data_IF_323688892951
#
_entry.id   IF_323688892951
#
_cell.length_a   1.000
_cell.length_b   1.000
_cell.length_c   1.000
_cell.angle_alpha   90.00
_cell.angle_beta   90.00
_cell.angle_gamma   90.00
#
_symmetry.space_group_name_H-M   'P 1'
#
loop_
_entity.id
_entity.type
_entity.pdbx_description
1 polymer ?
#
# COMPACT_ATOMS: atom_id res chain seq x y z
N UNK A 1 -27.43 -3.78 17.02
CA UNK A 1 -26.03 -4.38 17.67
C UNK A 1 -25.35 -3.77 18.83
N UNK A 2 -25.40 -3.85 19.73
CA UNK A 2 -24.46 -3.46 20.81
C UNK A 2 -23.28 -3.75 20.45
N UNK A 3 -22.36 -2.34 20.57
CA UNK A 3 -21.35 -2.26 19.80
C UNK A 3 -20.31 -2.38 20.81
N UNK A 4 -19.30 -3.56 20.96
CA UNK A 4 -18.60 -3.78 22.11
C UNK A 4 -17.93 -3.04 22.36
N UNK A 5 -17.99 -2.88 23.85
CA UNK A 5 -16.54 -1.67 24.23
C UNK A 5 -15.46 -2.02 24.30
N UNK A 6 -14.70 -1.05 23.58
CA UNK A 6 -13.34 -1.53 23.57
C UNK A 6 -12.80 -1.27 24.97
N UNK A 7 -12.69 0.18 25.68
CA UNK A 7 -11.64 0.28 27.23
C UNK A 7 -12.45 1.31 27.83
N UNK A 8 -11.72 1.93 28.87
CA UNK A 8 -12.37 2.90 29.40
C UNK A 8 -11.16 4.25 29.04
N UNK A 9 -11.81 5.29 29.20
CA UNK A 9 -10.75 6.76 28.87
C UNK A 9 -9.61 6.70 29.74
N UNK A 10 -9.52 5.85 31.05
CA UNK A 10 -8.37 5.96 32.36
C UNK A 10 -7.94 4.63 31.79
N UNK A 11 -8.01 3.48 31.50
CA UNK A 11 -7.68 2.95 30.68
C UNK A 11 -6.51 3.54 29.64
N UNK A 12 -7.05 4.10 28.85
CA UNK A 12 -6.41 4.55 27.37
C UNK A 12 -5.64 5.90 27.38
N UNK A 13 -5.69 6.38 28.67
CA UNK A 13 -5.04 7.43 28.84
C UNK A 13 -3.66 6.79 29.47
N UNK A 14 -3.46 5.82 30.35
CA UNK A 14 -2.47 5.27 30.72
C UNK A 14 -1.42 4.18 29.56
N UNK A 15 -2.00 4.64 28.41
CA UNK A 15 -1.16 3.55 27.11
C UNK A 15 -0.17 5.47 26.63
N UNK A 16 -1.20 6.37 26.91
CA UNK A 16 -0.40 7.88 26.06
C UNK A 16 0.45 8.89 27.06
N UNK A 17 1.57 9.09 26.54
CA UNK A 17 2.88 9.51 27.25
C UNK A 17 2.24 11.09 27.68
N UNK A 18 2.46 11.37 29.08
CA UNK A 18 1.69 12.74 29.56
C UNK A 18 0.40 13.14 29.41
N UNK A 19 -0.76 12.29 29.01
CA UNK A 19 -2.17 12.50 28.98
C UNK A 19 -2.59 12.49 30.41
N UNK A 20 -3.42 13.06 30.29
CA UNK A 20 -4.13 13.16 31.87
C UNK A 20 -5.84 13.18 31.37
N UNK A 21 -6.86 12.84 32.13
CA UNK A 21 -8.08 12.52 32.06
C UNK A 21 -8.53 13.75 32.60
N UNK A 22 -10.18 14.67 31.86
CA UNK A 22 -10.73 15.15 32.38
C UNK A 22 -11.96 15.14 32.68
N UNK A 23 -13.17 15.12 33.79
CA UNK A 23 -14.08 14.37 34.02
C UNK A 23 -13.71 13.05 34.06
N UNK A 24 -15.33 12.28 34.11
CA UNK A 24 -15.40 11.02 34.67
C UNK A 24 -14.76 9.21 33.23
N UNK A 25 -13.28 9.19 34.03
CA UNK A 25 -12.69 8.41 33.43
C UNK A 25 -13.08 6.95 33.39
N UNK A 26 -14.27 6.75 34.16
CA UNK A 26 -14.62 5.30 33.85
C UNK A 26 -15.42 5.22 32.46
N UNK A 27 -16.26 6.43 31.64
CA UNK A 27 -16.40 6.29 30.71
C UNK A 27 -15.75 5.61 29.87
N UNK A 28 -16.26 4.40 28.70
CA UNK A 28 -16.43 3.59 28.18
C UNK A 28 -16.06 3.98 26.61
N UNK A 29 -15.60 3.94 25.76
CA UNK A 29 -15.80 4.01 24.27
C UNK A 29 -15.55 2.98 22.96
N UNK A 30 -16.47 2.77 22.26
CA UNK A 30 -16.48 0.98 21.29
C UNK A 30 -15.56 1.05 20.17
N UNK A 31 -15.39 2.49 19.81
CA UNK A 31 -14.30 3.03 18.18
C UNK A 31 -14.07 4.31 18.43
N UNK A 32 -12.44 4.52 17.55
CA UNK A 32 -12.34 5.79 17.90
C UNK A 32 -11.66 6.26 16.14
N UNK A 33 -12.32 7.21 16.39
CA UNK A 33 -12.66 8.06 15.26
C UNK A 33 -11.74 9.54 14.78
N UNK A 34 -11.39 10.32 14.30
CA UNK A 34 -10.63 11.35 13.64
C UNK A 34 -11.36 12.20 12.52
N UNK A 35 -12.64 12.00 11.98
CA UNK A 35 -13.06 12.38 10.95
C UNK A 35 -15.03 12.50 11.54
N UNK A 36 -14.93 14.07 11.74
CA UNK A 36 -15.95 14.60 12.46
C UNK A 36 -17.75 13.79 11.72
N UNK A 37 -17.16 13.81 10.64
CA UNK A 37 -18.34 13.53 10.12
C UNK A 37 -19.20 12.06 9.97
N UNK A 38 -18.60 11.00 10.75
CA UNK A 38 -18.40 9.72 10.77
C UNK A 38 -18.70 9.10 12.27
N UNK A 39 -18.73 10.47 12.89
CA UNK A 39 -18.52 9.93 14.48
C UNK A 39 -20.30 9.52 14.54
N UNK A 40 -20.06 8.18 15.40
CA UNK A 40 -21.49 7.98 16.08
C UNK A 40 -21.71 7.82 17.46
N UNK A 41 -22.48 7.49 18.26
CA UNK A 41 -22.81 6.97 19.73
C UNK A 41 -21.70 6.31 20.42
N UNK A 42 -21.21 6.52 21.02
CA UNK A 42 -19.91 5.86 22.26
C UNK A 42 -18.73 5.86 21.26
N UNK A 43 -18.84 6.91 20.06
CA UNK A 43 -16.81 6.89 19.53
C UNK A 43 -16.44 7.79 20.48
N UNK A 44 -14.60 7.53 20.92
CA UNK A 44 -13.53 8.52 21.08
C UNK A 44 -13.38 9.29 20.12
N UNK A 45 -13.87 10.84 19.67
CA UNK A 45 -13.13 11.75 18.73
C UNK A 45 -11.79 11.68 18.92
N UNK A 46 -10.59 11.91 18.13
CA UNK A 46 -9.29 12.59 17.64
C UNK A 46 -9.53 13.53 17.21
N UNK A 47 -9.15 14.77 18.26
CA UNK A 47 -9.08 15.84 17.26
C UNK A 47 -8.02 16.31 16.91
N UNK A 48 -7.63 16.54 15.50
CA UNK A 48 -5.93 16.42 15.10
C UNK A 48 -6.12 17.43 14.90
N UNK A 49 -4.62 18.19 14.65
CA UNK A 49 -4.39 19.20 13.94
C UNK A 49 -4.04 19.26 12.84
N UNK A 50 -4.06 19.48 11.71
CA UNK A 50 -3.85 19.59 10.20
C UNK A 50 -3.09 20.53 9.73
N UNK A 51 -2.63 21.22 8.95
CA UNK A 51 -2.13 22.40 8.24
C UNK A 51 -3.35 22.85 7.90
N UNK A 52 -4.80 22.83 7.26
CA UNK A 52 -5.36 23.79 6.92
C UNK A 52 -7.06 23.87 7.96
N UNK A 53 -7.06 22.77 8.33
CA UNK A 53 -8.11 22.34 9.50
C UNK A 53 -7.28 22.17 11.31
N UNK A 54 -8.19 22.38 11.88
CA UNK A 54 -8.15 21.75 13.36
C UNK A 54 -9.60 20.93 13.75
N UNK A 55 -9.36 20.06 14.12
CA UNK A 55 -10.25 19.35 14.30
C UNK A 55 -10.99 19.35 15.88
N UNK A 56 -10.36 20.70 16.46
CA UNK A 56 -11.06 20.96 18.00
C UNK A 56 -12.21 21.61 17.63
N UNK A 57 -12.12 22.34 16.52
CA UNK A 57 -13.32 23.38 16.32
C UNK A 57 -14.72 22.44 15.91
N UNK A 58 -14.71 21.29 16.06
CA UNK A 58 -15.90 20.41 15.57
C UNK A 58 -15.97 19.59 16.91
N UNK A 59 -15.76 19.96 17.75
CA UNK A 59 -15.96 19.32 19.23
C UNK A 59 -17.11 19.12 19.73
N UNK A 60 -18.29 20.50 19.73
CA UNK A 60 -19.38 20.55 19.87
C UNK A 60 -20.27 19.63 18.61
N UNK A 61 -20.01 19.54 17.63
CA UNK A 61 -20.61 19.00 16.69
C UNK A 61 -20.89 17.46 16.95
N UNK A 62 -19.34 16.66 17.02
CA UNK A 62 -19.11 15.20 17.52
C UNK A 62 -19.86 15.34 18.52
N UNK A 63 -20.12 15.91 19.63
CA UNK A 63 -20.78 16.15 21.29
C UNK A 63 -22.08 15.70 20.57
N UNK A 64 -22.35 16.87 20.25
CA UNK A 64 -24.33 16.36 19.33
C UNK A 64 -24.79 15.43 18.61
N UNK A 65 -23.63 14.26 18.46
CA UNK A 65 -24.05 13.22 17.30
C UNK A 65 -23.31 12.52 18.47
N UNK A 66 -23.36 12.45 19.65
CA UNK A 66 -23.14 11.27 21.00
C UNK A 66 -21.97 10.77 20.98
N UNK A 67 -20.55 11.46 20.44
CA UNK A 67 -19.16 10.52 21.35
C UNK A 67 -19.11 10.70 22.43
N UNK A 68 -19.04 9.45 23.40
CA UNK A 68 -18.92 9.30 24.47
C UNK A 68 -17.65 10.32 24.99
N UNK A 69 -16.32 10.70 24.65
CA UNK A 69 -15.11 11.21 24.45
C UNK A 69 -14.74 12.08 23.88
N UNK A 70 -13.49 12.75 24.04
CA UNK A 70 -12.78 13.25 23.38
C UNK A 70 -11.29 13.07 23.61
N UNK A 71 -10.22 13.39 22.68
CA UNK A 71 -8.93 12.75 22.75
C UNK A 71 -8.79 14.44 22.08
N UNK A 72 -7.97 15.49 22.90
CA UNK A 72 -7.56 16.64 22.44
C UNK A 72 -6.25 17.37 23.00
N UNK A 73 -5.77 18.14 22.97
CA UNK A 73 -4.24 18.85 22.90
C UNK A 73 -4.33 19.66 24.46
N UNK A 74 -3.23 19.94 24.38
CA UNK A 74 -3.21 20.82 25.89
C UNK A 74 -3.58 22.05 26.01
N UNK A 75 -3.69 22.84 24.47
CA UNK A 75 -3.65 24.20 24.06
C UNK A 75 -5.40 23.94 24.13
N UNK A 76 -5.99 23.40 23.84
CA UNK A 76 -7.39 23.16 23.85
C UNK A 76 -8.00 22.85 25.25
N UNK A 77 -7.51 22.50 26.20
CA UNK A 77 -7.89 21.85 27.52
C UNK A 77 -8.55 23.12 28.14
N UNK A 78 -8.00 24.47 27.50
CA UNK A 78 -9.10 25.79 28.60
C UNK A 78 -10.52 26.02 27.52
N UNK A 79 -10.47 25.22 26.87
CA UNK A 79 -11.69 25.22 26.12
C UNK A 79 -12.73 24.36 26.53
N UNK A 80 -13.95 24.63 26.23
CA UNK A 80 -15.20 23.63 27.60
C UNK A 80 -15.62 22.33 26.13
N UNK A 81 -15.29 21.49 26.86
CA UNK A 81 -15.66 20.35 26.07
C UNK A 81 -16.66 19.62 25.75
N UNK A 82 -17.68 20.82 25.81
CA UNK A 82 -19.16 20.26 25.73
C UNK A 82 -19.75 19.68 26.54
N UNK A 83 -19.30 19.48 27.75
CA UNK A 83 -19.81 19.15 29.09
C UNK A 83 -19.34 16.89 28.79
N UNK A 84 -18.38 16.40 27.84
CA UNK A 84 -17.88 15.25 27.56
C UNK A 84 -16.43 15.25 28.17
N UNK A 85 -16.45 13.73 29.00
CA UNK A 85 -15.05 13.35 29.30
C UNK A 85 -14.40 13.85 28.17
N UNK A 86 -12.81 14.21 28.68
CA UNK A 86 -11.79 14.02 27.29
C UNK A 86 -10.29 13.27 28.14
N UNK A 87 -9.12 12.83 27.18
CA UNK A 87 -8.11 12.96 27.17
C UNK A 87 -7.12 14.17 26.54
N UNK A 88 -6.74 14.50 27.62
CA UNK A 88 -5.63 15.59 26.90
C UNK A 88 -4.52 15.33 27.14
N UNK A 89 -3.89 15.15 25.77
CA UNK A 89 -2.58 14.93 25.89
C UNK A 89 -1.71 15.62 25.03
N UNK A 90 -0.39 16.36 24.99
CA UNK A 90 0.60 16.85 24.32
C UNK A 90 0.19 17.62 23.07
N UNK A 91 0.08 16.13 22.12
CA UNK A 91 0.04 16.25 21.00
C UNK A 91 -0.78 15.11 20.77
N UNK A 92 -1.85 15.12 19.78
CA UNK A 92 -3.55 14.34 19.74
C UNK A 92 -2.87 13.82 18.81
N UNK A 93 -1.48 13.51 17.54
CA UNK A 93 -1.15 12.52 16.80
C UNK A 93 -0.37 11.80 17.24
N UNK A 94 0.26 11.89 17.75
CA UNK A 94 1.48 11.47 18.93
C UNK A 94 0.79 10.49 19.64
N UNK A 95 -0.36 11.05 20.05
CA UNK A 95 -1.06 10.54 21.25
C UNK A 95 -2.39 9.14 20.33
N UNK A 96 -2.25 9.12 19.40
CA UNK A 96 -3.03 8.70 18.78
C UNK A 96 -2.23 6.90 18.30
N UNK A 97 -0.91 7.22 17.87
CA UNK A 97 -0.19 6.54 17.58
C UNK A 97 -0.15 5.32 18.78
N UNK A 98 0.24 6.34 20.07
CA UNK A 98 0.01 5.61 21.34
C UNK A 98 -0.65 4.50 21.86
N UNK A 99 -2.37 5.44 21.31
CA UNK A 99 -3.51 4.63 21.89
C UNK A 99 -3.40 3.10 20.98
N UNK A 100 -3.12 3.68 19.66
CA UNK A 100 -2.99 2.12 18.84
C UNK A 100 -2.00 1.24 18.95
N UNK A 101 -0.73 1.89 19.86
CA UNK A 101 -0.27 0.71 20.48
C UNK A 101 -0.60 0.05 21.45
N UNK A 102 -0.83 0.90 22.78
CA UNK A 102 -1.42 0.53 23.73
C UNK A 102 -2.51 -0.65 23.53
N UNK A 103 -3.10 -0.23 23.07
CA UNK A 103 -4.75 -1.32 21.96
C UNK A 103 -3.95 -2.33 21.47
N UNK A 104 -2.88 -2.15 20.72
CA UNK A 104 -2.62 -3.67 19.75
C UNK A 104 -1.42 -4.67 20.72
N UNK A 105 -1.29 -4.12 21.85
CA UNK A 105 -0.70 -5.09 23.47
C UNK A 105 -1.52 -6.10 23.65
N UNK A 106 -2.75 -5.62 23.73
CA UNK A 106 -3.77 -6.77 23.96
C UNK A 106 -4.13 -7.62 23.30
N UNK A 107 -3.55 -7.92 22.51
CA UNK A 107 -3.59 -9.08 21.11
C UNK A 107 -2.44 -9.99 20.87
N UNK A 108 -2.38 -11.16 21.06
CA UNK A 108 -0.99 -12.20 20.74
C UNK A 108 -1.85 -13.01 19.44
N UNK A 109 -2.86 -12.67 18.20
CA UNK A 109 -3.00 -13.32 16.82
C UNK A 109 -1.19 -12.52 16.16
N UNK A 110 -1.20 -13.46 15.33
CA UNK A 110 -0.29 -13.11 14.41
C UNK A 110 -0.52 -11.89 13.68
N UNK A 111 0.69 -10.66 13.53
CA UNK A 111 0.67 -10.12 12.84
C UNK A 111 1.47 -9.74 11.60
N UNK A 112 1.58 -9.37 10.25
CA UNK A 112 1.99 -9.23 9.23
C UNK A 112 1.93 -7.88 8.97
N UNK A 113 3.75 -7.22 9.36
CA UNK A 113 3.23 -6.05 8.47
C UNK A 113 4.29 -5.95 7.35
N UNK A 114 3.94 -4.93 6.30
CA UNK A 114 3.97 -5.15 5.03
C UNK A 114 4.55 -3.68 4.75
N UNK A 115 6.72 -3.84 4.39
CA UNK A 115 7.03 -2.66 4.18
C UNK A 115 7.41 -2.79 2.88
N UNK A 116 8.31 -1.93 2.26
CA UNK A 116 8.68 -1.82 0.92
C UNK A 116 8.87 -0.83 -0.06
N UNK A 117 9.63 -0.53 -1.21
CA UNK A 117 9.15 0.54 -2.24
C UNK A 117 8.24 0.43 -2.94
N UNK A 118 7.88 -1.08 -3.97
CA UNK A 118 7.16 -0.98 -4.37
C UNK A 118 6.24 -2.75 -4.28
N UNK A 119 5.30 -2.61 -4.76
CA UNK A 119 4.11 -4.14 -4.18
C UNK A 119 3.45 -3.97 -3.00
N UNK A 120 3.80 -3.19 -1.95
CA UNK A 120 3.16 -3.05 -0.44
C UNK A 120 1.46 -3.29 -0.53
N UNK A 121 1.09 -2.17 -1.36
CA UNK A 121 -0.39 -2.36 -1.04
C UNK A 121 -0.69 -4.36 -1.76
N UNK A 122 -0.08 -5.02 -3.02
CA UNK A 122 -0.47 -6.12 -3.67
C UNK A 122 -0.27 -7.16 -2.89
N UNK A 123 1.41 -6.97 -1.93
CA UNK A 123 1.29 -8.27 -1.30
C UNK A 123 0.40 -7.98 0.00
N UNK A 124 0.16 -6.65 0.60
CA UNK A 124 -1.05 -6.63 1.68
C UNK A 124 -1.97 -7.46 1.70
N UNK A 125 -3.09 -7.32 -0.09
CA UNK A 125 -3.99 -7.49 -0.25
C UNK A 125 -4.09 -9.16 -0.49
N UNK A 126 -3.09 -9.34 -1.37
CA UNK A 126 -2.63 -10.90 -1.20
C UNK A 126 -2.61 -11.93 -0.17
N UNK A 127 -1.78 -11.08 1.14
CA UNK A 127 -1.87 -11.78 2.27
C UNK A 127 -3.24 -11.56 3.04
N UNK A 128 -4.19 -10.47 2.48
CA UNK A 128 -5.62 -10.51 3.16
C UNK A 128 -6.35 -11.33 2.87
N UNK A 129 -6.36 -11.91 1.23
CA UNK A 129 -7.34 -12.83 0.28
C UNK A 129 -6.88 -14.57 1.31
N UNK A 130 -5.65 -14.70 1.31
CA UNK A 130 -5.19 -16.19 2.09
C UNK A 130 -5.35 -16.07 3.57
N UNK A 131 -5.67 -15.05 4.39
CA UNK A 131 -6.40 -14.82 5.52
C UNK A 131 -7.78 -14.63 5.44
N UNK A 132 -8.15 -14.41 4.60
CA UNK A 132 -9.39 -14.41 4.57
C UNK A 132 -9.43 -16.04 4.30
N UNK A 133 -9.69 -16.52 3.35
CA UNK A 133 -9.16 -17.94 3.17
C UNK A 133 -9.37 -18.95 4.17
N UNK A 134 -8.25 -18.85 5.63
CA UNK A 134 -7.81 -19.48 6.70
C UNK A 134 -8.63 -19.38 7.55
N UNK A 135 -9.36 -17.89 7.76
CA UNK A 135 -9.83 -17.61 8.64
C UNK A 135 -11.62 -16.85 8.65
N UNK A 136 -12.22 -16.80 6.64
CA UNK A 136 -13.18 -16.14 6.92
C UNK A 136 -12.82 -14.73 6.98
N UNK A 137 -13.63 -13.94 6.46
CA UNK A 137 -13.23 -12.40 5.84
C UNK A 137 -13.59 -11.58 7.45
N UNK A 138 -14.60 -11.95 8.45
CA UNK A 138 -14.80 -11.09 9.56
C UNK A 138 -13.88 -11.36 10.40
N UNK A 139 -12.77 -12.49 10.57
CA UNK A 139 -11.88 -12.79 11.30
C UNK A 139 -10.41 -12.77 11.65
N UNK A 140 -10.02 -11.71 10.09
CA UNK A 140 -9.23 -11.25 9.48
C UNK A 140 -9.58 -9.16 9.56
N UNK A 141 -8.20 -9.16 10.32
CA UNK A 141 -8.09 -7.89 10.08
C UNK A 141 -6.85 -7.17 9.06
N UNK A 142 -6.77 -6.37 8.35
CA UNK A 142 -6.33 -5.41 7.30
C UNK A 142 -6.06 -4.32 6.61
N UNK A 143 -5.05 -3.74 6.49
CA UNK A 143 -5.19 -2.01 6.23
C UNK A 143 -6.12 -2.01 4.96
N UNK A 144 -7.25 -1.03 5.38
CA UNK A 144 -7.90 -0.68 4.12
C UNK A 144 -7.23 0.52 3.59
N UNK A 145 -7.32 0.57 1.72
CA UNK A 145 -6.84 1.69 1.01
C UNK A 145 -5.37 1.62 1.40
N UNK A 146 -4.92 3.11 1.49
CA UNK A 146 -3.57 3.87 1.89
C UNK A 146 -3.60 3.82 3.32
N UNK A 147 -4.84 3.35 4.14
CA UNK A 147 -4.30 4.06 5.55
C UNK A 147 -2.87 3.40 6.23
N UNK A 148 -2.09 3.76 5.95
CA UNK A 148 -0.05 3.08 5.93
C UNK A 148 0.37 3.93 6.83
N UNK A 149 -0.17 5.25 7.12
CA UNK A 149 0.75 6.35 7.26
C UNK A 149 0.48 6.31 8.95
N UNK A 150 1.46 7.36 9.94
CA UNK A 150 1.18 7.49 11.16
C UNK A 150 -0.13 8.33 11.64
N UNK A 151 -0.99 7.93 10.74
CA UNK A 151 -2.92 8.26 11.15
C UNK A 151 -3.33 7.03 10.23
N UNK A 152 -3.43 6.47 9.70
CA UNK A 152 -3.90 5.46 9.24
C UNK A 152 -3.82 4.33 10.13
N UNK A 153 -2.86 4.31 10.17
CA UNK A 153 -1.87 2.15 11.05
C UNK A 153 -2.79 2.25 12.15
N UNK A 154 -2.33 3.70 13.12
CA UNK A 154 -3.51 3.47 14.32
C UNK A 154 -4.51 3.06 14.35
N UNK A 155 -5.32 3.87 12.95
CA UNK A 155 -6.68 3.65 13.49
C UNK A 155 -7.06 2.03 12.99
N UNK A 156 -6.52 1.95 11.49
CA UNK A 156 -6.13 0.28 11.59
C UNK A 156 -6.50 -0.51 12.28
N UNK A 157 -5.37 -0.36 13.38
CA UNK A 157 -4.48 -1.19 14.96
C UNK A 157 -6.30 -1.24 15.37
N UNK A 158 -6.42 0.01 16.13
CA UNK A 158 -7.65 0.42 16.99
C UNK A 158 -9.08 -0.10 16.30
N UNK A 159 -9.61 -0.86 15.07
CA UNK A 159 -10.25 -2.05 14.60
C UNK A 159 -10.20 -3.36 15.07
N UNK A 160 -9.19 -3.78 15.92
CA UNK A 160 -8.35 -5.19 16.39
C UNK A 160 -9.57 -5.33 17.47
N UNK A 161 -10.33 -6.37 17.43
CA UNK A 161 -11.00 -7.32 18.19
C UNK A 161 -11.14 -8.46 18.50
N UNK A 162 -11.48 -9.09 19.86
CA UNK A 162 -11.26 -10.72 19.90
C UNK A 162 -11.43 -11.15 18.88
N UNK A 163 -12.32 -11.16 18.25
CA UNK A 163 -12.52 -11.95 16.93
C UNK A 163 -11.58 -12.11 15.92
N UNK A 164 -10.91 -11.47 16.04
CA UNK A 164 -9.49 -11.41 14.62
C UNK A 164 -8.73 -12.74 15.61
N UNK A 165 -8.43 -13.28 14.06
CA UNK A 165 -7.37 -14.38 14.79
C UNK A 165 -5.76 -13.79 13.50
N UNK A 166 -6.46 -13.14 12.53
CA UNK A 166 -4.70 -12.96 12.06
C UNK A 166 -4.94 -11.24 11.46
N UNK A 167 -3.80 -10.80 11.06
CA UNK A 167 -3.96 -9.52 10.74
C UNK A 167 -2.80 -8.81 9.92
N UNK A 168 -2.84 -8.10 8.87
CA UNK A 168 -2.18 -7.23 8.02
C UNK A 168 -1.72 -6.44 7.87
N UNK A 169 -0.69 -5.53 8.04
CA UNK A 169 -0.83 -4.08 8.03
C UNK A 169 0.48 -3.32 7.13
N UNK A 170 0.16 -2.60 6.31
CA UNK A 170 0.75 -2.18 5.24
C UNK A 170 1.79 -0.80 6.18
N UNK A 171 2.48 -0.35 6.31
CA UNK A 171 3.69 0.16 6.36
C UNK A 171 4.18 0.99 5.31
N UNK A 172 3.73 2.34 5.32
CA UNK A 172 4.08 3.23 4.46
C UNK A 172 5.33 4.25 5.10
N UNK A 173 6.44 4.83 4.53
CA UNK A 173 7.18 5.87 4.69
C UNK A 173 7.13 6.44 3.36
N UNK A 174 7.88 7.96 3.80
CA UNK A 174 7.88 9.32 2.85
C UNK A 174 9.27 9.54 3.55
N UNK A 175 9.52 9.40 4.77
CA UNK A 175 10.68 10.18 5.46
C UNK A 175 11.86 9.40 6.47
N UNK A 176 12.88 9.24 6.66
CA UNK A 176 13.56 8.37 7.50
C UNK A 176 13.00 8.41 9.46
N UNK A 177 12.88 7.44 9.64
CA UNK A 177 12.46 6.66 11.11
C UNK A 177 10.97 6.95 11.03
N UNK A 178 10.41 6.73 9.59
CA UNK A 178 8.75 6.44 10.26
C UNK A 178 8.30 5.19 10.09
N UNK A 179 9.12 3.94 9.57
CA UNK A 179 9.17 2.65 9.62
C UNK A 179 9.37 2.16 11.20
N UNK A 180 10.24 2.61 11.35
CA UNK A 180 10.47 2.44 13.39
C UNK A 180 9.22 2.88 13.78
N UNK A 181 8.44 4.04 13.62
CA UNK A 181 7.66 4.47 14.56
C UNK A 181 6.29 3.64 14.07
N UNK A 182 6.09 3.78 13.01
CA UNK A 182 4.95 2.82 12.34
C UNK A 182 5.03 1.10 12.71
N UNK A 183 6.34 0.83 12.49
CA UNK A 183 5.89 -0.60 13.11
C UNK A 183 6.28 -0.64 15.22
N UNK A 184 6.59 0.05 15.90
CA UNK A 184 6.39 -0.16 17.04
C UNK A 184 4.80 0.20 17.73
N UNK A 185 4.10 0.91 16.40
CA UNK A 185 2.58 1.09 17.05
C UNK A 185 2.04 -0.44 16.10
N UNK A 186 2.44 -1.59 14.86
CA UNK A 186 2.16 -2.15 14.74
C UNK A 186 2.32 -4.20 15.38
N UNK A 187 3.68 -3.64 16.31
CA UNK A 187 4.11 -4.68 16.76
C UNK A 187 3.66 -6.11 16.30
N UNK A 188 4.74 -5.91 14.78
CA UNK A 188 4.54 -7.38 13.88
C UNK A 188 4.84 -8.29 14.53
N UNK A 189 4.17 -9.74 14.31
CA UNK A 189 5.18 -11.17 14.35
C UNK A 189 5.43 -11.71 13.16
N UNK A 190 5.30 -10.91 12.43
CA UNK A 190 6.38 -11.49 10.82
C UNK A 190 5.98 -9.84 10.66
N UNK A 191 7.19 -9.55 9.63
CA UNK A 191 7.59 -8.42 9.11
C UNK A 191 7.99 -8.78 7.32
N UNK A 192 7.89 -8.46 6.49
CA UNK A 192 7.90 -8.51 5.21
C UNK A 192 8.44 -7.31 4.04
N UNK A 193 9.40 -7.20 3.93
CA UNK A 193 10.49 -6.20 3.17
C UNK A 193 10.21 -6.88 1.81
N UNK A 194 9.18 -6.02 0.96
CA UNK A 194 8.96 -6.37 -0.24
C UNK A 194 10.12 -6.48 -1.63
N UNK A 195 10.44 -4.67 -1.35
CA UNK A 195 11.83 -4.47 -2.28
C UNK A 195 11.90 -3.62 -1.60
N UNK A 196 14.02 -3.46 -2.36
CA UNK A 196 14.85 -1.58 -2.02
C UNK A 196 14.62 -1.62 -3.26
N UNK A 197 14.21 -0.01 -3.88
CA UNK A 197 13.83 0.31 -4.90
C UNK A 197 14.38 2.12 -5.03
N UNK A 198 14.24 2.74 -6.16
CA UNK A 198 13.93 3.80 -6.41
C UNK A 198 12.54 4.59 -6.15
N UNK A 199 12.16 5.23 -4.74
CA UNK A 199 10.90 5.90 -4.17
C UNK A 199 11.69 7.01 -3.39
N UNK A 200 10.87 7.72 -3.34
CA UNK A 200 10.51 9.05 -2.30
C UNK A 200 12.32 9.90 -2.84
N UNK A 201 12.82 9.80 -3.97
CA UNK A 201 14.15 10.15 -3.74
C UNK A 201 14.41 11.71 -3.55
N UNK A 202 13.20 12.47 -3.59
CA UNK A 202 12.79 13.90 -2.92
C UNK A 202 13.77 13.67 -1.19
N UNK A 203 13.59 13.13 -0.41
CA UNK A 203 13.43 12.62 0.95
C UNK A 203 14.90 11.16 1.17
N UNK A 204 14.88 10.50 0.28
CA UNK A 204 16.02 9.65 0.34
C UNK A 204 17.17 9.62 -0.34
N UNK A 205 18.28 9.53 0.17
CA UNK A 205 18.95 10.02 -0.53
C UNK A 205 19.80 8.89 -1.49
N UNK A 206 20.06 7.68 -0.43
CA UNK A 206 19.90 6.62 -2.28
C UNK A 206 19.15 5.23 -1.86
N UNK A 207 18.94 4.33 -2.81
CA UNK A 207 18.44 3.14 -2.63
C UNK A 207 18.95 1.94 -1.14
N UNK A 208 20.09 2.21 -0.74
CA UNK A 208 21.32 2.11 0.51
C UNK A 208 20.00 2.55 1.75
N UNK A 209 19.85 3.61 1.58
CA UNK A 209 19.00 4.19 2.66
C UNK A 209 17.56 4.05 2.45
N UNK A 210 17.35 3.53 1.48
CA UNK A 210 15.54 3.23 1.58
C UNK A 210 15.51 1.82 2.16
N UNK A 211 16.57 0.97 2.34
CA UNK A 211 16.74 -0.35 2.05
C UNK A 211 16.82 -0.61 3.74
N UNK A 212 17.67 0.40 4.57
CA UNK A 212 18.22 0.46 5.76
C UNK A 212 16.64 1.16 6.92
N UNK A 213 16.04 2.20 5.92
CA UNK A 213 14.77 2.46 6.39
C UNK A 213 13.56 1.53 6.80
N UNK A 214 13.70 0.13 5.76
CA UNK A 214 12.44 -0.92 5.69
C UNK A 214 12.87 -1.60 6.50
N UNK A 215 14.69 -2.16 7.21
CA UNK A 215 15.39 -2.89 7.51
C UNK A 215 14.54 -2.84 9.39
N UNK A 216 14.05 -1.30 9.93
CA UNK A 216 13.49 -1.31 10.81
C UNK A 216 12.22 -1.77 11.22
N UNK A 217 11.41 -2.71 10.54
CA UNK A 217 10.48 -3.49 10.36
C UNK A 217 10.84 -4.83 11.05
N UNK A 218 12.28 -4.90 10.46
CA UNK A 218 12.15 -6.47 10.69
C UNK A 218 12.96 -6.53 11.95
N UNK A 219 13.90 -5.23 12.54
CA UNK A 219 14.27 -5.33 14.02
C UNK A 219 13.30 -4.73 15.06
N UNK A 220 12.16 -4.41 14.76
CA UNK A 220 11.45 -4.38 15.60
C UNK A 220 10.39 -5.86 16.17
N UNK A 221 10.62 -6.58 15.40
CA UNK A 221 9.73 -7.97 15.39
C UNK A 221 10.49 -8.76 17.20
N UNK A 222 9.51 -9.29 17.77
CA UNK A 222 10.13 -9.99 18.98
C UNK A 222 10.96 -11.18 19.07
N UNK A 223 11.46 -11.61 19.34
CA UNK A 223 12.45 -12.70 19.60
C UNK A 223 12.27 -14.12 18.94
N UNK A 224 10.87 -14.22 18.96
CA UNK A 224 10.19 -15.87 18.08
C UNK A 224 10.05 -15.11 16.96
N UNK A 225 10.09 -14.10 16.22
CA UNK A 225 9.48 -13.53 15.29
C UNK A 225 10.22 -13.59 13.82
N UNK A 226 9.29 -13.37 12.54
CA UNK A 226 9.67 -14.16 11.58
C UNK A 226 10.38 -12.94 10.38
N UNK A 227 11.58 -12.86 9.96
CA UNK A 227 11.97 -11.67 8.99
C UNK A 227 11.58 -12.05 7.72
N UNK A 228 11.09 -11.36 6.96
CA UNK A 228 11.15 -11.97 5.53
C UNK A 228 11.27 -10.57 4.15
N UNK A 229 12.21 -11.18 3.75
CA UNK A 229 12.69 -10.32 2.48
C UNK A 229 13.04 -10.87 1.53
N UNK A 230 13.36 -10.22 0.24
CA UNK A 230 13.48 -10.76 -1.30
C UNK A 230 15.25 -11.11 -1.40
N UNK A 231 15.55 -12.00 -2.28
CA UNK A 231 16.97 -12.14 -2.17
C UNK A 231 17.13 -11.95 -3.76
N UNK A 232 16.39 -11.79 -4.96
CA UNK A 232 16.66 -11.42 -6.40
C UNK A 232 16.74 -9.85 -6.31
N UNK A 233 17.86 -10.02 -7.06
CA UNK A 233 18.89 -8.16 -7.70
C UNK A 233 17.79 -7.53 -7.72
N UNK A 234 16.76 -7.29 -8.75
CA UNK A 234 15.61 -6.73 -9.21
C UNK A 234 14.72 -5.76 -7.91
N UNK A 235 14.51 -6.68 -6.75
CA UNK A 235 13.88 -6.79 -5.72
C UNK A 235 15.30 -6.07 -4.55
N UNK A 236 15.95 -5.67 -5.11
CA UNK A 236 17.15 -5.19 -3.73
C UNK A 236 17.99 -6.14 -3.26
N UNK A 237 17.81 -7.47 -3.94
CA UNK A 237 18.57 -8.90 -3.28
C UNK A 237 19.91 -8.08 -2.08
N UNK A 238 21.04 -7.59 -3.53
CA UNK A 238 21.83 -6.80 -2.89
C UNK A 238 21.96 -6.54 -1.25
N UNK A 239 21.23 -6.15 -0.73
CA UNK A 239 20.62 -5.31 0.98
C UNK A 239 20.21 -6.51 1.48
N UNK A 240 20.16 -8.15 0.99
CA UNK A 240 19.93 -9.21 1.78
C UNK A 240 20.80 -9.44 3.37
N UNK A 241 22.26 -8.87 3.15
CA UNK A 241 22.88 -8.82 4.41
C UNK A 241 22.79 -7.70 5.22
N UNK A 242 22.06 -6.99 5.07
CA UNK A 242 21.54 -5.59 5.73
C UNK A 242 20.16 -6.11 6.60
N UNK A 243 19.43 -6.85 6.06
CA UNK A 243 18.18 -7.72 6.04
C UNK A 243 18.10 -8.52 7.13
N UNK A 244 19.38 -9.51 6.87
CA UNK A 244 19.82 -10.36 7.48
C UNK A 244 20.16 -9.79 9.06
N UNK A 245 21.11 -9.12 9.01
CA UNK A 245 21.46 -8.22 10.35
C UNK A 245 20.28 -7.32 11.38
N UNK A 246 19.76 -6.86 10.39
CA UNK A 246 18.51 -6.27 11.09
C UNK A 246 17.69 -7.28 12.36
N UNK A 247 17.14 -8.65 11.38
CA UNK A 247 16.58 -10.01 11.34
C UNK A 247 17.71 -10.13 13.08
N UNK A 248 18.30 -10.57 12.88
CA UNK A 248 19.41 -10.51 14.56
C UNK A 248 19.15 -12.26 14.25
N UNK A 249 18.99 -12.56 15.41
CA UNK A 249 18.90 -14.13 15.97
C UNK A 249 17.59 -14.79 15.56
N UNK A 250 16.62 -14.23 14.35
CA UNK A 250 14.94 -14.16 14.52
C UNK A 250 14.99 -15.08 13.08
N UNK A 251 14.29 -15.90 13.24
CA UNK A 251 13.57 -16.52 12.14
C UNK A 251 13.88 -15.99 10.56
N UNK A 252 14.13 -16.09 9.83
CA UNK A 252 14.31 -15.59 8.56
C UNK A 252 14.16 -16.24 7.94
N UNK A 253 13.34 -15.90 6.56
CA UNK A 253 13.27 -16.75 5.58
C UNK A 253 13.24 -15.55 4.23
N UNK A 254 13.96 -15.87 3.06
CA UNK A 254 14.06 -15.28 1.54
C UNK A 254 13.07 -15.80 0.51
N UNK A 255 12.65 -14.67 -0.17
CA UNK A 255 11.79 -15.02 -1.14
C UNK A 255 12.55 -14.72 -1.87
N UNK A 256 11.71 -15.21 -3.30
CA UNK A 256 12.35 -14.79 -5.20
C UNK A 256 12.34 -15.67 -6.05
N UNK A 257 12.38 -15.26 -7.53
CA UNK A 257 12.30 -16.61 -8.44
C UNK A 257 13.74 -17.37 -8.84
N UNK A 258 14.70 -17.29 -7.85
CA UNK A 258 16.01 -17.58 -7.66
C UNK A 258 15.98 -19.03 -6.84
N UNK A 259 15.88 -20.00 -6.77
CA UNK A 259 16.24 -21.29 -6.23
C UNK A 259 17.31 -21.40 -5.07
N UNK A 260 17.71 -20.02 -4.59
CA UNK A 260 18.52 -19.80 -3.19
C UNK A 260 17.63 -19.16 -2.51
N UNK A 261 16.72 -18.57 -2.56
CA UNK A 261 15.45 -18.24 -2.00
C UNK A 261 14.81 -19.41 -1.07
N UNK A 262 14.42 -19.56 -0.04
CA UNK A 262 13.83 -20.32 1.02
C UNK A 262 12.59 -20.60 0.31
N UNK A 263 11.57 -19.63 -0.39
CA UNK A 263 10.90 -19.48 -0.86
C UNK A 263 10.98 -19.20 -2.20
N UNK A 264 10.82 -19.80 -3.49
CA UNK A 264 10.76 -20.04 -4.30
C UNK A 264 10.09 -20.37 -5.77
N UNK A 265 9.52 -20.48 -6.52
CA UNK A 265 8.90 -21.01 -7.48
C UNK A 265 9.40 -21.28 -9.10
N UNK A 266 9.24 -21.84 -9.81
CA UNK A 266 9.22 -21.65 -11.05
C UNK A 266 7.52 -21.41 -11.83
N UNK A 267 8.41 -21.00 -12.82
CA UNK A 267 6.77 -20.21 -14.06
C UNK A 267 6.65 -21.05 -14.75
N UNK A 268 5.13 -21.39 -15.51
CA UNK A 268 4.41 -21.25 -16.87
C UNK A 268 3.27 -20.16 -16.84
N UNK A 269 3.22 -19.79 -18.04
CA UNK A 269 1.99 -19.15 -18.38
C UNK A 269 1.12 -20.63 -19.06
N UNK A 270 -0.12 -20.03 -18.48
CA UNK A 270 -1.20 -21.37 -19.11
C UNK A 270 -2.86 -20.68 -19.01
N UNK A 271 -2.99 -20.81 -20.34
CA UNK A 271 -4.32 -20.18 -20.47
C UNK A 271 -4.21 -18.80 -19.86
N UNK A 272 -3.81 -18.32 -20.43
CA UNK A 272 -3.42 -16.56 -19.61
C UNK A 272 -3.22 -16.25 -18.42
N UNK A 273 -2.92 -17.58 -17.33
CA UNK A 273 -2.42 -17.58 -16.11
C UNK A 273 -1.00 -18.15 -15.36
N UNK A 274 -0.41 -17.26 -14.55
CA UNK A 274 0.74 -17.82 -14.17
C UNK A 274 0.25 -18.56 -13.21
N UNK A 275 0.75 -20.02 -13.79
CA UNK A 275 1.12 -21.01 -13.04
C UNK A 275 2.38 -21.71 -12.08
N UNK A 276 2.56 -21.00 -10.90
CA UNK A 276 3.55 -21.40 -10.19
C UNK A 276 3.76 -22.49 -9.52
N UNK A 277 5.20 -22.98 -9.77
CA UNK A 277 5.48 -24.27 -8.68
C UNK A 277 6.02 -24.12 -7.48
N UNK A 278 5.57 -23.66 -6.61
CA UNK A 278 6.28 -23.43 -5.38
C UNK A 278 6.90 -24.18 -4.79
N UNK A 279 8.49 -24.04 -4.30
CA UNK A 279 9.14 -24.88 -3.09
C UNK A 279 9.02 -23.94 -1.81
N UNK A 280 9.00 -24.05 -0.63
CA UNK A 280 9.49 -23.55 0.52
C UNK A 280 9.50 -24.86 1.32
N UNK A 281 10.30 -24.48 2.92
CA UNK A 281 10.51 -24.77 3.65
C UNK A 281 9.37 -26.48 4.46
N UNK A 282 9.70 -27.34 3.71
CA UNK A 282 8.92 -28.47 4.06
C UNK A 282 7.78 -28.55 3.14
N UNK A 283 7.53 -27.62 1.87
CA UNK A 283 6.17 -27.65 1.46
C UNK A 283 6.74 -27.46 -0.10
N UNK A 284 5.72 -27.90 -0.86
CA UNK A 284 5.99 -28.08 -2.33
C UNK A 284 4.46 -28.16 -2.88
N UNK A 285 3.77 -27.36 -3.58
CA UNK A 285 2.56 -27.39 -4.09
C UNK A 285 2.64 -25.59 -5.27
N UNK A 286 1.40 -26.15 -6.28
CA UNK A 286 1.18 -25.26 -7.40
C UNK A 286 0.44 -23.93 -6.57
N UNK A 287 0.46 -23.15 -7.17
CA UNK A 287 -0.34 -21.76 -7.07
C UNK A 287 -0.53 -21.00 -8.56
N UNK A 288 -1.96 -21.10 -9.05
CA UNK A 288 -2.58 -20.35 -10.14
C UNK A 288 -2.35 -18.52 -9.89
N UNK A 289 -2.54 -17.65 -10.58
CA UNK A 289 -1.84 -16.35 -10.08
C UNK A 289 -2.69 -15.47 -11.45
N UNK A 290 -3.62 -14.99 -11.73
CA UNK A 290 -4.49 -14.36 -12.45
C UNK A 290 -3.71 -12.82 -12.80
N UNK A 291 -2.64 -12.87 -12.58
CA UNK A 291 -1.86 -10.82 -12.38
C UNK A 291 -0.85 -11.82 -13.45
N UNK A 292 -0.62 -10.32 -13.78
CA UNK A 292 0.17 -10.20 -15.07
C UNK A 292 1.57 -9.69 -14.47
N UNK A 293 2.86 -10.14 -14.91
CA UNK A 293 4.11 -9.49 -14.61
C UNK A 293 5.06 -10.25 -13.38
N UNK A 294 6.17 -10.63 -13.88
CA UNK A 294 7.10 -11.70 -13.13
C UNK A 294 7.06 -10.72 -11.26
N UNK A 295 7.32 -9.86 -11.86
CA UNK A 295 6.95 -8.54 -10.14
C UNK A 295 6.11 -9.39 -9.34
N UNK A 296 4.75 -9.46 -10.02
CA UNK A 296 3.38 -9.82 -8.96
C UNK A 296 3.48 -11.56 -8.96
N UNK A 297 4.46 -12.36 -9.17
CA UNK A 297 4.96 -13.79 -9.02
C UNK A 297 5.82 -13.42 -7.74
N UNK A 298 6.68 -12.34 -7.55
CA UNK A 298 7.70 -12.17 -6.35
C UNK A 298 6.70 -11.17 -5.70
N UNK A 299 5.96 -10.71 -5.59
CA UNK A 299 4.39 -10.10 -4.43
C UNK A 299 3.79 -11.46 -3.90
N UNK A 300 3.40 -12.48 -5.19
CA UNK A 300 3.10 -13.95 -4.53
C UNK A 300 3.97 -14.71 -3.83
N UNK A 301 5.00 -14.50 -3.79
CA UNK A 301 5.89 -15.39 -2.83
C UNK A 301 5.84 -14.69 -1.58
N UNK A 302 6.12 -13.62 -1.84
CA UNK A 302 6.45 -12.13 -0.30
C UNK A 302 5.27 -12.85 0.42
N UNK A 303 3.97 -12.96 0.31
CA UNK A 303 2.38 -13.40 0.13
C UNK A 303 2.82 -14.76 1.08
N UNK A 304 2.86 -15.80 0.58
CA UNK A 304 3.29 -16.99 0.60
C UNK A 304 4.19 -16.82 2.07
N UNK A 305 5.73 -16.76 1.81
CA UNK A 305 6.54 -16.65 2.66
C UNK A 305 5.83 -16.15 3.92
N UNK A 306 4.70 -14.89 4.41
CA UNK A 306 4.36 -14.44 5.43
C UNK A 306 3.05 -14.96 6.05
N UNK A 307 2.18 -15.45 4.88
CA UNK A 307 1.56 -16.60 5.22
C UNK A 307 1.82 -17.77 6.26
N UNK A 308 2.73 -18.99 5.47
CA UNK A 308 3.83 -19.72 6.00
C UNK A 308 4.13 -18.97 7.66
N UNK A 309 4.72 -18.21 7.47
CA UNK A 309 5.28 -17.81 8.74
C UNK A 309 4.56 -17.56 9.92
N UNK A 310 3.33 -17.11 9.44
CA UNK A 310 1.84 -16.70 10.28
C UNK A 310 1.61 -18.16 10.87
N UNK A 311 1.65 -19.27 10.38
CA UNK A 311 1.15 -20.62 10.79
C UNK A 311 -0.13 -21.07 9.77
N UNK A 312 -0.25 -20.41 8.24
CA UNK A 312 -1.28 -20.73 7.69
C UNK A 312 -1.08 -21.82 6.83
N UNK A 313 -1.71 -23.04 6.82
CA UNK A 313 -2.05 -23.83 5.76
C UNK A 313 -2.41 -23.95 4.27
N UNK A 314 -1.04 -24.06 3.96
CA UNK A 314 -1.15 -24.61 1.93
C UNK A 314 -2.26 -24.38 1.20
N UNK A 315 -3.33 -25.17 1.70
CA UNK A 315 -5.05 -25.38 1.09
C UNK A 315 -5.53 -23.91 1.16
N UNK A 316 -5.41 -22.77 2.39
CA UNK A 316 -5.79 -21.78 2.27
C UNK A 316 -5.06 -20.87 1.61
N UNK A 317 -3.57 -21.09 1.59
CA UNK A 317 -2.82 -20.42 0.72
C UNK A 317 -3.27 -20.15 -0.79
N UNK A 318 -3.26 -21.63 -1.10
CA UNK A 318 -4.02 -22.35 -2.79
C UNK A 318 -4.94 -20.90 -2.90
N UNK A 319 -6.25 -21.10 -2.15
CA UNK A 319 -7.54 -20.67 -2.38
C UNK A 319 -7.64 -19.24 -2.48
N UNK A 320 -6.69 -18.71 -1.61
CA UNK A 320 -6.65 -17.28 -1.14
C UNK A 320 -6.08 -16.35 -2.57
N UNK A 321 -5.18 -17.07 -3.18
CA UNK A 321 -4.01 -16.72 -4.41
C UNK A 321 -4.58 -16.77 -5.84
N UNK A 322 -5.93 -17.83 -5.56
CA UNK A 322 -6.64 -18.74 -7.04
C UNK A 322 -7.66 -17.50 -7.06
N UNK A 323 -7.98 -16.98 -5.84
CA UNK A 323 -9.08 -15.71 -6.36
C UNK A 323 -9.22 -14.36 -6.27
N UNK A 324 -7.72 -14.11 -6.27
CA UNK A 324 -7.09 -12.73 -6.17
C UNK A 324 -7.31 -12.21 -7.21
N UNK A 325 -7.81 -10.85 -7.25
CA UNK A 325 -7.70 -9.95 -8.40
C UNK A 325 -7.01 -8.67 -8.12
N UNK A 326 -6.69 -8.55 -9.66
CA UNK A 326 -5.49 -7.21 -9.57
C UNK A 326 -6.52 -6.13 -8.55
N UNK A 327 -5.39 -5.63 -7.70
CA UNK A 327 -6.06 -4.00 -7.08
C UNK A 327 -6.22 -3.22 -8.28
N UNK A 328 -7.13 -2.25 -8.05
CA UNK A 328 -7.43 -1.26 -8.29
C UNK A 328 -6.45 0.28 -8.72
N UNK A 329 -6.29 0.25 -10.13
CA UNK A 329 -5.20 0.70 -10.57
C UNK A 329 -3.44 0.25 -10.61
N UNK A 330 -3.16 -0.83 -10.31
CA UNK A 330 -2.73 -1.77 -9.91
C UNK A 330 -2.36 -2.31 -11.06
N UNK A 331 -2.07 -2.70 -12.37
CA UNK A 331 -1.68 -3.39 -13.44
C UNK A 331 -2.81 -4.17 -13.38
N UNK A 332 -4.37 -3.57 -13.45
CA UNK A 332 -5.60 -3.86 -13.64
C UNK A 332 -5.98 -3.94 -14.80
N UNK A 333 -6.50 -4.67 -15.67
CA UNK A 333 -6.96 -5.47 -16.78
C UNK A 333 -8.29 -4.94 -17.38
N UNK A 334 -8.25 -3.99 -18.16
CA UNK A 334 -9.80 -3.62 -18.63
C UNK A 334 -9.67 -3.77 -20.10
N UNK A 335 -10.95 -3.36 -20.95
CA UNK A 335 -11.29 -3.56 -22.11
C UNK A 335 -11.84 -2.05 -22.34
N UNK A 336 -11.32 -1.56 -23.92
CA UNK A 336 -12.14 -0.63 -24.62
C UNK A 336 -13.30 -1.47 -24.99
N UNK A 337 -14.65 -0.16 -25.72
CA UNK A 337 -15.82 -0.94 -26.14
C UNK A 337 -15.52 -1.72 -27.44
N UNK A 338 -14.20 -1.66 -28.28
CA UNK A 338 -13.97 -2.13 -29.46
C UNK A 338 -13.01 -3.65 -28.90
N UNK A 339 -12.80 -3.75 -27.47
CA UNK A 339 -11.96 -5.04 -27.07
C UNK A 339 -10.24 -4.62 -26.85
N UNK A 340 -10.16 -3.34 -27.34
CA UNK A 340 -8.55 -3.22 -26.87
C UNK A 340 -8.24 -3.45 -25.47
N UNK A 341 -6.82 -4.13 -25.17
CA UNK A 341 -6.74 -4.30 -23.89
C UNK A 341 -6.02 -2.95 -23.00
N UNK A 342 -6.57 -2.45 -21.84
CA UNK A 342 -6.11 -1.21 -21.22
C UNK A 342 -5.88 -1.53 -20.11
N UNK A 343 -4.18 -1.39 -19.34
CA UNK A 343 -3.53 -1.91 -18.04
C UNK A 343 -3.78 -0.80 -17.90
N UNK A 344 -4.40 -0.70 -16.48
CA UNK A 344 -4.70 0.62 -15.39
C UNK A 344 -3.61 0.38 -14.44
N UNK A 345 -2.69 1.38 -14.31
CA UNK A 345 -1.95 0.96 -13.14
C UNK A 345 -1.34 2.11 -13.14
N UNK A 346 -2.71 3.11 -12.49
CA UNK A 346 -2.33 4.86 -12.54
C UNK A 346 -2.71 5.06 -11.09
N UNK A 347 -2.28 4.38 -10.17
CA UNK A 347 -2.26 4.26 -8.44
C UNK A 347 -1.09 5.15 -8.51
N UNK A 348 0.11 4.90 -8.48
CA UNK A 348 1.43 5.69 -7.98
C UNK A 348 2.37 5.35 -9.35
N UNK A 349 3.72 6.48 -9.49
CA UNK A 349 4.81 6.11 -10.20
C UNK A 349 5.60 6.37 -9.89
N UNK A 350 7.00 5.80 -9.95
CA UNK A 350 8.63 5.48 -9.81
C UNK A 350 9.11 4.94 -11.10
N UNK A 351 10.41 5.72 -11.05
CA UNK A 351 11.16 4.90 -12.13
C UNK A 351 11.67 3.33 -12.04
N UNK A 352 11.24 2.33 -11.18
CA UNK A 352 11.23 1.03 -11.48
C UNK A 352 10.24 0.32 -11.44
N UNK A 353 9.00 0.99 -10.84
CA UNK A 353 7.62 0.55 -10.94
C UNK A 353 7.15 0.94 -12.43
N UNK A 354 7.78 1.90 -13.27
CA UNK A 354 7.46 2.52 -14.32
C UNK A 354 8.16 1.56 -15.89
N UNK A 355 9.20 0.89 -15.41
CA UNK A 355 9.89 -0.11 -16.32
C UNK A 355 8.92 -1.42 -15.88
N UNK A 356 8.97 -1.82 -15.21
CA UNK A 356 7.98 -3.69 -14.62
C UNK A 356 6.86 -2.89 -15.36
N UNK A 357 6.06 -1.58 -15.32
CA UNK A 357 4.68 -2.36 -16.30
C UNK A 357 4.95 -1.97 -17.77
N UNK A 358 6.16 -1.44 -18.07
CA UNK A 358 6.61 -1.67 -19.43
C UNK A 358 6.79 -2.80 -20.27
N UNK A 359 7.43 -3.20 -19.15
CA UNK A 359 7.88 -4.93 -19.35
C UNK A 359 6.79 -5.58 -19.19
N UNK A 360 5.47 -5.86 -18.60
CA UNK A 360 4.38 -5.85 -18.69
C UNK A 360 3.40 -5.82 -19.90
N UNK A 361 3.70 -4.68 -20.62
CA UNK A 361 3.26 -4.03 -22.06
C UNK A 361 3.60 -4.71 -23.29
N UNK A 362 5.36 -4.67 -23.45
CA UNK A 362 6.28 -5.25 -24.06
C UNK A 362 5.56 -6.46 -24.03
N UNK A 363 4.96 -7.53 -23.52
CA UNK A 363 4.39 -8.64 -23.35
C UNK A 363 3.14 -8.70 -24.32
N UNK A 364 2.52 -7.96 -24.65
CA UNK A 364 1.43 -7.90 -25.48
C UNK A 364 1.78 -7.60 -27.17
N UNK A 365 0.95 -8.28 -27.77
CA UNK A 365 0.91 -8.02 -29.58
C UNK A 365 1.25 -6.39 -29.32
N UNK A 366 1.72 -6.27 -30.78
CA UNK A 366 1.48 -4.51 -31.47
C UNK A 366 0.68 -4.43 -32.03
N UNK A 367 0.42 -2.78 -31.95
CA UNK A 367 0.58 -1.98 -31.19
C UNK A 367 0.47 -1.93 -29.89
N UNK A 368 1.75 -1.28 -29.56
CA UNK A 368 1.43 -1.07 -27.84
C UNK A 368 1.83 0.51 -27.55
N UNK A 369 0.79 0.90 -26.63
CA UNK A 369 0.79 2.19 -26.57
C UNK A 369 1.35 2.82 -25.14
N UNK A 370 1.78 3.21 -24.57
CA UNK A 370 1.93 3.83 -23.33
C UNK A 370 1.42 5.89 -23.30
N UNK A 371 0.48 5.67 -22.41
CA UNK A 371 0.44 6.81 -21.70
C UNK A 371 0.37 7.29 -20.11
N UNK A 372 1.62 8.43 -20.42
CA UNK A 372 2.36 8.35 -19.67
C UNK A 372 2.49 10.28 -18.48
N UNK A 373 1.86 9.79 -17.20
CA UNK A 373 1.74 11.16 -16.37
C UNK A 373 3.53 11.28 -15.81
N UNK A 374 3.10 12.08 -15.12
CA UNK A 374 4.49 12.80 -14.14
C UNK A 374 4.73 11.63 -13.36
N UNK A 375 5.77 11.35 -13.02
CA UNK A 375 6.58 10.30 -11.71
C UNK A 375 6.41 11.49 -10.65
N UNK A 376 6.52 11.19 -9.48
CA UNK A 376 6.31 12.57 -8.64
C UNK A 376 7.62 12.03 -7.32
N UNK A 377 8.06 12.76 -6.56
CA UNK A 377 8.72 12.60 -5.66
C UNK A 377 10.12 11.90 -5.96
N UNK A 378 10.61 12.53 -7.42
CA UNK A 378 11.91 12.56 -7.55
C UNK A 378 12.85 13.27 -7.79
N UNK A 379 12.56 14.65 -6.87
CA UNK A 379 13.55 16.07 -6.70
C UNK A 379 14.22 15.96 -8.17
N UNK A 380 15.53 16.43 -7.54
CA UNK A 380 15.98 17.03 -8.82
C UNK A 380 16.15 15.83 -10.22
N UNK A 381 16.24 15.24 -10.20
CA UNK A 381 16.91 13.83 -10.79
C UNK A 381 14.82 13.85 -11.70
N UNK A 382 14.29 14.56 -11.92
CA UNK A 382 12.95 13.88 -12.53
C UNK A 382 12.96 13.91 -13.92
N UNK A 383 14.08 14.73 -14.55
CA UNK A 383 14.17 14.87 -16.19
C UNK A 383 14.83 13.76 -16.40
N UNK A 384 16.20 12.97 -15.82
CA UNK A 384 16.51 12.32 -16.20
C UNK A 384 15.52 11.27 -15.83
N UNK A 385 14.88 11.01 -14.89
CA UNK A 385 14.30 9.64 -15.10
C UNK A 385 13.12 9.53 -15.73
N UNK A 386 12.58 10.31 -16.38
CA UNK A 386 11.77 10.70 -17.29
C UNK A 386 12.55 10.14 -18.44
N UNK A 387 13.61 11.04 -18.54
CA UNK A 387 14.21 10.33 -19.91
C UNK A 387 14.73 8.80 -20.27
N UNK A 388 14.86 8.03 -19.10
CA UNK A 388 15.28 6.76 -18.62
C UNK A 388 13.83 6.02 -19.43
N UNK A 389 13.29 6.39 -18.60
CA UNK A 389 11.66 5.37 -18.89
C UNK A 389 11.22 6.22 -20.43
N UNK A 390 11.27 6.86 -21.00
CA UNK A 390 10.97 6.83 -22.64
C UNK A 390 12.14 6.06 -23.47
N UNK A 391 13.61 6.44 -22.95
CA UNK A 391 14.32 5.34 -23.83
C UNK A 391 14.39 3.70 -23.54
N UNK A 392 13.69 3.84 -22.40
CA UNK A 392 13.27 2.23 -22.16
C UNK A 392 12.38 1.93 -22.94
N UNK A 393 10.57 2.37 -22.85
CA UNK A 393 10.06 2.06 -23.26
C UNK A 393 10.26 2.07 -24.95
N UNK A 394 11.51 2.75 -25.09
CA UNK A 394 11.36 2.64 -27.26
C UNK A 394 12.56 1.30 -27.18
N UNK A 395 12.99 1.23 -26.17
CA UNK A 395 13.59 0.10 -26.13
C UNK A 395 13.64 -1.54 -26.05
N UNK A 396 12.04 -1.41 -25.46
CA UNK A 396 10.98 -2.40 -25.28
C UNK A 396 9.86 -2.40 -26.17
N UNK A 397 9.99 -1.70 -27.65
CA UNK A 397 9.29 -1.99 -28.57
C UNK A 397 7.89 -1.58 -28.46
N UNK A 398 8.18 -0.58 -27.30
CA UNK A 398 6.43 0.67 -27.40
C UNK A 398 6.53 1.10 -28.72
N UNK A 399 5.53 0.83 -29.44
CA UNK A 399 4.92 1.71 -30.54
C UNK A 399 4.66 3.25 -30.58
N UNK A 400 3.88 3.52 -29.59
CA UNK A 400 3.69 5.56 -29.43
C UNK A 400 3.76 5.49 -27.73
N UNK A 401 4.27 6.38 -27.57
CA UNK A 401 4.29 7.33 -26.03
C UNK A 401 3.50 8.61 -26.52
N UNK A 402 2.48 8.39 -25.74
CA UNK A 402 1.88 9.82 -25.52
C UNK A 402 1.39 10.38 -23.75
N UNK A 403 2.37 11.08 -23.33
CA UNK A 403 2.40 12.07 -22.13
C UNK A 403 1.95 13.22 -22.07
N UNK A 404 1.69 13.45 -20.64
CA UNK A 404 1.02 15.07 -20.31
C UNK A 404 2.02 14.83 -18.51
N UNK A 405 2.06 16.66 -18.66
CA UNK A 405 3.02 16.19 -17.16
C UNK A 405 4.08 17.63 -17.64
N UNK A 406 4.64 18.12 -15.99
CA UNK A 406 5.60 19.27 -16.79
C UNK A 406 6.94 18.01 -16.58
N UNK A 407 7.20 17.05 -16.31
CA UNK A 407 8.13 15.97 -16.51
C UNK A 407 8.49 14.88 -17.56
N UNK A 408 6.81 14.90 -18.22
CA UNK A 408 6.81 13.72 -18.89
C UNK A 408 7.43 14.18 -20.29
N UNK A 409 7.56 15.38 -20.94
CA UNK A 409 8.20 15.85 -21.62
C UNK A 409 9.84 15.30 -22.32
N UNK A 410 10.16 15.24 -21.19
CA UNK A 410 11.56 14.58 -21.19
C UNK A 410 11.49 13.23 -21.61
N UNK A 411 10.23 12.03 -21.05
CA UNK A 411 10.25 11.00 -21.61
C UNK A 411 9.35 10.98 -23.17
N UNK A 412 8.80 11.75 -23.55
CA UNK A 412 8.49 11.83 -24.78
C UNK A 412 9.38 12.12 -25.91
N UNK A 413 10.48 13.21 -25.49
CA UNK A 413 11.58 13.08 -26.48
C UNK A 413 12.26 12.41 -26.15
N UNK A 414 13.34 11.39 -25.25
CA UNK A 414 13.71 10.51 -25.20
C UNK A 414 13.22 8.95 -26.36
N UNK A 415 11.81 9.10 -25.84
CA UNK A 415 11.25 8.32 -26.69
C UNK A 415 11.42 8.07 -28.07
N UNK A 416 11.26 9.50 -28.70
CA UNK A 416 11.70 10.04 -30.26
C UNK A 416 10.51 10.29 -30.98
N UNK A 417 10.65 10.02 -32.55
CA UNK A 417 9.37 10.41 -33.38
C UNK A 417 7.92 10.09 -32.88
N UNK A 418 7.85 9.20 -32.36
CA UNK A 418 6.59 8.52 -32.12
C UNK A 418 5.85 8.71 -30.88
N UNK A 419 6.66 9.70 -29.83
CA UNK A 419 6.15 10.62 -28.53
C UNK A 419 5.16 11.81 -28.94
N UNK A 420 4.23 11.95 -28.60
CA UNK A 420 3.40 13.25 -28.34
C UNK A 420 3.57 13.75 -26.62
N UNK A 421 3.10 14.85 -26.74
CA UNK A 421 3.27 15.11 -25.65
C UNK A 421 2.15 16.41 -25.25
N UNK A 422 1.30 15.99 -24.09
CA UNK A 422 0.25 17.16 -24.80
C UNK A 422 0.19 18.21 -23.41
N UNK A 423 -0.14 19.29 -23.52
CA UNK A 423 -0.22 20.45 -22.72
C UNK A 423 -0.65 20.41 -21.17
N UNK A 424 -1.85 19.83 -21.72
CA UNK A 424 -2.71 19.48 -20.45
C UNK A 424 -3.56 17.73 -20.31
N UNK A 425 -3.96 17.09 -19.01
CA UNK A 425 -4.46 15.84 -19.27
C UNK A 425 -6.14 15.96 -19.55
N UNK A 426 -6.80 17.20 -20.41
CA UNK A 426 -7.67 16.94 -20.46
C UNK A 426 -7.74 17.12 -22.03
N UNK A 427 -6.30 17.59 -22.62
CA UNK A 427 -5.97 17.26 -23.95
C UNK A 427 -5.86 16.12 -24.21
N UNK A 428 -5.40 15.40 -23.55
CA UNK A 428 -4.38 13.67 -23.42
C UNK A 428 -5.50 13.31 -23.17
N UNK A 429 -6.63 13.51 -22.34
CA UNK A 429 -7.97 12.60 -22.22
C UNK A 429 -8.96 12.42 -23.85
N UNK A 430 -9.17 13.96 -24.50
CA UNK A 430 -9.82 14.38 -25.82
C UNK A 430 -9.28 13.68 -26.96
N UNK A 431 -7.79 14.17 -26.64
CA UNK A 431 -7.59 12.82 -27.74
C UNK A 431 -7.28 11.29 -27.68
N UNK A 432 -7.67 10.49 -26.32
CA UNK A 432 -7.58 9.23 -26.54
C UNK A 432 -9.16 9.19 -26.92
N UNK A 433 -9.82 9.82 -26.46
CA UNK A 433 -11.56 9.84 -26.95
C UNK A 433 -12.12 10.26 -28.28
N UNK A 434 -10.69 10.84 -29.05
CA UNK A 434 -11.27 11.04 -30.68
C UNK A 434 -10.23 9.67 -31.39
N UNK A 435 -9.53 9.29 -31.09
CA UNK A 435 -8.53 8.17 -31.32
C UNK A 435 -10.09 6.90 -31.98
N UNK A 436 -10.94 7.05 -32.06
CA UNK A 436 -11.82 5.87 -32.09
C UNK A 436 -11.46 4.86 -33.01
N UNK A 437 -10.43 5.26 -33.95
CA UNK A 437 -10.36 4.18 -35.35
C UNK A 437 -8.90 4.47 -35.69
N UNK A 438 -8.06 5.49 -34.90
CA UNK A 438 -6.62 5.36 -35.03
C UNK A 438 -5.99 4.41 -34.05
N UNK A 439 -4.57 4.87 -34.27
CA UNK A 439 -3.66 3.33 -32.97
C UNK A 439 -3.91 2.61 -31.84
N UNK A 440 -4.31 4.05 -31.07
CA UNK A 440 -5.12 3.59 -29.81
C UNK A 440 -6.15 2.55 -29.59
N UNK A 441 -6.72 2.63 -30.98
CA UNK A 441 -8.20 1.67 -30.97
C UNK A 441 -7.66 0.34 -31.20
N UNK A 442 -6.88 0.18 -32.26
CA UNK A 442 -6.40 -0.47 -32.83
C UNK A 442 -4.96 -1.59 -31.83
N UNK A 443 -4.62 -0.91 -31.36
CA UNK A 443 -3.53 -1.26 -30.23
C UNK A 443 -3.76 -2.83 -29.73
N UNK A 444 -2.61 -3.45 -29.40
CA UNK A 444 -2.72 -4.99 -28.73
C UNK A 444 -2.93 -4.81 -27.42
N UNK A 445 -2.31 -3.77 -26.75
CA UNK A 445 -2.95 -3.27 -25.41
C UNK A 445 -2.18 -1.64 -25.39
N UNK A 446 -2.79 -0.80 -23.99
CA UNK A 446 -2.69 0.59 -24.05
C UNK A 446 -2.56 0.37 -22.52
N UNK A 447 -1.28 0.55 -22.05
CA UNK A 447 -1.11 1.19 -20.40
C UNK A 447 -0.87 2.53 -20.41
N UNK A 448 -1.42 2.45 -18.82
CA UNK A 448 -2.26 4.14 -18.04
C UNK A 448 -1.12 4.01 -16.52
N UNK A 449 -0.59 4.81 -16.84
CA UNK A 449 0.71 4.59 -15.56
C UNK A 449 1.18 6.55 -15.36
N UNK A 450 1.24 6.77 -13.72
CA UNK A 450 1.84 8.61 -13.46
C UNK A 450 0.97 8.70 -11.46
N UNK A 451 1.75 9.66 -11.57
CA UNK A 451 2.02 9.44 -9.59
C UNK A 451 0.32 10.34 -9.36
N UNK A 452 0.58 9.56 -8.10
CA UNK A 452 -0.97 10.26 -7.84
C UNK A 452 -2.17 11.30 -8.04
N UNK A 453 -0.95 12.43 -7.84
CA UNK A 453 -1.35 13.82 -8.25
C UNK A 453 -1.72 13.77 -9.34
N UNK A 454 -1.57 13.41 -10.47
CA UNK A 454 -1.93 13.39 -11.75
C UNK A 454 -3.00 12.76 -11.67
N UNK A 455 -3.66 12.24 -11.40
CA UNK A 455 -4.84 11.01 -11.74
C UNK A 455 -4.87 10.72 -12.75
N UNK A 456 -4.38 9.74 -13.40
CA UNK A 456 -4.53 9.53 -14.70
C UNK A 456 -5.11 8.06 -14.99
N UNK A 457 -6.13 7.85 -13.42
CA UNK A 457 -7.46 7.15 -13.82
C UNK A 457 -8.35 7.41 -14.37
N UNK A 458 -8.12 9.13 -14.45
CA UNK A 458 -9.36 9.88 -15.72
C UNK A 458 -9.18 9.11 -17.40
N UNK A 459 -8.08 9.21 -17.83
CA UNK A 459 -7.28 8.32 -18.63
C UNK A 459 -7.57 7.28 -18.82
N UNK A 460 -7.59 6.47 -18.41
CA UNK A 460 -8.45 4.75 -18.62
C UNK A 460 -9.78 5.46 -18.67
N UNK A 461 -10.33 6.02 -18.17
CA UNK A 461 -11.91 6.30 -18.11
C UNK A 461 -12.48 6.87 -19.27
N UNK A 462 -11.68 8.02 -19.96
CA UNK A 462 -11.85 7.70 -21.23
C UNK A 462 -11.61 6.92 -22.40
N UNK A 463 -10.31 5.96 -22.01
CA UNK A 463 -10.32 4.62 -22.80
C UNK A 463 -11.27 3.73 -22.95
N UNK A 464 -12.32 3.81 -21.80
CA UNK A 464 -13.19 2.44 -21.56
C UNK A 464 -14.80 3.12 -21.63
N UNK A 465 -14.92 4.20 -21.79
CA UNK A 465 -16.00 4.76 -21.54
C UNK A 465 -16.92 4.28 -22.87
N UNK A 466 -18.43 3.94 -22.92
CA UNK A 466 -19.25 3.74 -24.15
C UNK A 466 -19.51 4.78 -24.98
N UNK A 467 -18.35 5.16 -25.84
CA UNK A 467 -18.73 6.85 -26.52
C UNK A 467 -20.50 6.18 -27.06
N UNK A 468 -21.07 5.58 -27.68
CA UNK A 468 -21.93 4.50 -28.28
C UNK A 468 -23.43 5.27 -27.84
N UNK A 469 -23.04 6.54 -26.68
CA UNK A 469 -24.62 6.99 -26.11
C UNK A 469 -24.32 8.23 -26.07
N UNK A 470 -24.34 8.45 -27.04
CA UNK A 470 -24.69 10.06 -27.93
C UNK A 470 -25.68 9.98 -28.99
#
# INVERSE_FOLDING_TARGET
MSQTTMTTLQDAAGWIAGARVCGDGAVAFSRVQTDSRTVEPGDLFVALKGERFDAHDFIADVVAKGAAAVLVSRDAATSNYAGVPAIVAPDTRIALGELGAGWRRRFTLPAVAVTGSNGKTTVKEMIAAIFAAAVGEDQRLATGGNLNNDIGLPLTVLRLRATHKLAVLELGMNHPGETVYLAGIAQPTVAVITNAQREHQEFMVSVEAVAHEHAAALAALPADGVAVFPLDEESGGAFAPVWREAAGARRALSFGTSQRADVHATMALVDGAQVMQVRAPGHAFEVRLALLGEHNVRNALAAIACALAAGVHVPSIQAGLAGFQAVKGRLQVKYTPGGTVVIDDTYNANPDSMRAAIDVLAGFAAPRVLVLGDMGEVGDQGPAFHEEIGAYAQARGVDKLWGTGELAVHAVRAFGANGRHFGSAEDLAKALEEDSGGMVAQAGAVLVKGSRFMRMERMVAALVADTSAH
#
